data_IF_347443921087
#
_entry.id   IF_347443921087
#
_cell.length_a   1.000
_cell.length_b   1.000
_cell.length_c   1.000
_cell.angle_alpha   90.00
_cell.angle_beta   90.00
_cell.angle_gamma   90.00
#
_symmetry.space_group_name_H-M   'P 1'
#
loop_
_entity.id
_entity.type
_entity.pdbx_description
1 polymer ?
#
# COMPACT_ATOMS: atom_id res chain seq x y z
N UNK A 1 -15.05 -9.32 33.75
CA UNK A 1 -14.63 -9.00 32.48
C UNK A 1 -14.61 -9.57 31.33
N UNK A 2 -14.86 -9.27 30.28
CA UNK A 2 -15.07 -10.07 29.37
C UNK A 2 -14.08 -10.36 28.40
N UNK A 3 -13.48 -11.77 28.21
CA UNK A 3 -12.17 -11.84 27.70
C UNK A 3 -12.76 -11.78 25.76
N UNK A 4 -11.88 -11.27 25.36
CA UNK A 4 -12.16 -10.76 23.90
C UNK A 4 -11.37 -12.23 23.28
N UNK A 5 -12.31 -13.21 22.36
CA UNK A 5 -11.47 -14.39 21.58
C UNK A 5 -10.59 -14.39 20.92
N UNK A 6 -10.56 -12.62 20.04
CA UNK A 6 -9.37 -12.86 18.73
C UNK A 6 -8.69 -11.42 19.29
N UNK A 7 -8.23 -11.28 20.81
CA UNK A 7 -7.25 -10.27 21.29
C UNK A 7 -6.34 -10.83 20.89
N UNK A 8 -5.65 -12.05 20.66
CA UNK A 8 -4.30 -11.96 19.90
C UNK A 8 -3.85 -11.18 18.85
N UNK A 9 -5.38 -10.89 17.75
CA UNK A 9 -5.31 -10.58 16.60
C UNK A 9 -4.56 -8.83 16.61
N UNK A 10 -5.16 -8.37 17.40
CA UNK A 10 -4.79 -6.75 18.01
C UNK A 10 -3.30 -6.03 18.73
N UNK A 11 -2.93 -7.48 18.84
CA UNK A 11 -1.68 -7.24 19.90
C UNK A 11 -0.44 -6.98 18.38
N UNK A 12 1.00 -6.41 19.06
CA UNK A 12 1.82 -5.72 17.94
C UNK A 12 2.66 -7.56 17.59
N UNK A 13 2.74 -7.19 16.86
CA UNK A 13 4.01 -8.22 16.14
C UNK A 13 5.25 -7.40 15.54
N UNK A 14 6.51 -7.97 16.15
CA UNK A 14 7.52 -7.88 15.55
C UNK A 14 8.13 -8.46 14.14
N UNK A 15 8.33 -7.77 13.17
CA UNK A 15 9.17 -8.19 12.00
C UNK A 15 10.70 -8.01 11.81
N UNK A 16 11.18 -8.30 11.90
CA UNK A 16 12.93 -8.32 12.13
C UNK A 16 12.68 -6.83 13.09
N UNK A 17 13.21 -5.88 12.67
CA UNK A 17 12.95 -4.48 13.47
C UNK A 17 12.00 -3.90 13.13
N UNK A 18 11.51 -4.23 12.48
CA UNK A 18 9.98 -3.26 12.70
C UNK A 18 8.70 -4.07 13.68
N UNK A 19 8.36 -3.10 13.97
CA UNK A 19 6.78 -3.55 14.91
C UNK A 19 6.13 -2.87 14.27
N UNK A 20 5.02 -3.51 13.87
CA UNK A 20 3.68 -3.38 13.33
C UNK A 20 2.68 -3.58 14.76
N UNK A 21 1.51 -2.61 14.47
CA UNK A 21 0.71 -2.37 15.79
C UNK A 21 -0.44 -3.69 16.11
N UNK A 22 -0.72 -4.43 15.19
CA UNK A 22 -1.61 -5.49 15.04
C UNK A 22 -1.75 -6.53 13.79
N UNK A 23 -2.02 -7.50 13.95
CA UNK A 23 -1.84 -8.67 13.02
C UNK A 23 -2.85 -8.37 12.06
N UNK A 24 -3.38 -7.54 11.64
CA UNK A 24 -4.38 -7.87 10.74
C UNK A 24 -3.69 -7.03 9.19
N UNK A 25 -3.49 -7.56 8.18
CA UNK A 25 -2.59 -7.23 6.72
C UNK A 25 -3.73 -7.15 5.77
N UNK A 26 -3.43 -5.89 5.28
CA UNK A 26 -4.22 -5.55 4.12
C UNK A 26 -3.44 -5.98 2.89
N UNK A 27 -4.00 -7.28 2.04
CA UNK A 27 -3.13 -8.27 1.09
C UNK A 27 -2.80 -6.91 -0.12
N UNK A 28 -2.16 -7.31 -1.03
CA UNK A 28 -2.01 -6.78 -2.39
C UNK A 28 -3.36 -6.63 -3.31
N UNK A 29 -3.59 -5.68 -3.80
CA UNK A 29 -5.19 -6.03 -4.87
C UNK A 29 -4.14 -4.67 -5.72
N UNK A 30 -4.84 -5.12 -7.05
CA UNK A 30 -4.33 -4.23 -8.39
C UNK A 30 -5.08 -3.79 -9.03
N UNK A 31 -5.84 -2.64 -8.49
CA UNK A 31 -6.58 -1.96 -8.85
C UNK A 31 -6.89 -0.84 -10.13
N UNK A 32 -6.93 -0.88 -11.01
CA UNK A 32 -6.89 0.31 -12.18
C UNK A 32 -6.77 1.65 -11.84
N UNK A 33 -7.49 1.71 -10.69
CA UNK A 33 -7.87 3.38 -10.83
C UNK A 33 -7.14 3.90 -9.41
N UNK A 34 -5.99 2.86 -8.68
CA UNK A 34 -5.49 3.32 -8.07
C UNK A 34 -3.93 4.00 -8.33
N UNK A 35 -3.94 3.50 -9.18
CA UNK A 35 -2.69 4.51 -10.18
C UNK A 35 -2.62 4.96 -11.41
N UNK A 36 -1.94 5.87 -11.49
CA UNK A 36 -2.50 6.81 -12.84
C UNK A 36 -0.97 5.95 -14.05
N UNK A 37 -0.99 6.83 -14.80
CA UNK A 37 -0.49 6.04 -16.21
C UNK A 37 1.06 5.62 -16.46
N UNK A 38 1.66 5.81 -15.19
CA UNK A 38 3.46 5.84 -15.23
C UNK A 38 3.54 5.10 -13.80
N UNK A 39 2.63 4.35 -12.85
CA UNK A 39 2.51 3.74 -11.79
C UNK A 39 2.71 4.64 -10.29
N UNK A 40 2.88 5.81 -10.70
CA UNK A 40 2.23 6.85 -9.48
C UNK A 40 0.46 6.66 -8.88
N UNK A 41 0.60 7.01 -7.43
CA UNK A 41 -0.63 6.52 -6.43
C UNK A 41 -1.12 7.68 -7.06
N UNK A 42 -2.26 7.70 -7.87
CA UNK A 42 -3.80 8.95 -8.35
C UNK A 42 -3.83 9.30 -7.07
N UNK A 43 -5.31 9.77 -6.88
CA UNK A 43 -5.62 10.67 -5.68
C UNK A 43 -6.46 9.34 -5.08
N UNK A 44 -7.44 8.63 -5.98
CA UNK A 44 -8.23 7.31 -5.68
C UNK A 44 -7.05 6.76 -4.81
N UNK A 45 -5.66 6.43 -5.44
CA UNK A 45 -4.89 5.66 -4.33
C UNK A 45 -4.59 6.16 -3.38
N UNK A 46 -4.45 7.11 -3.34
CA UNK A 46 -3.65 8.13 -2.06
C UNK A 46 -5.61 7.57 -1.04
N UNK A 47 -6.37 7.97 -1.32
CA UNK A 47 -7.99 7.62 -1.00
C UNK A 47 -8.07 6.42 -0.04
N UNK A 48 -7.31 5.21 -1.05
CA UNK A 48 -7.41 3.65 -0.80
C UNK A 48 -7.01 3.32 0.22
N UNK A 49 -5.63 4.25 -0.07
CA UNK A 49 -4.48 3.17 0.98
C UNK A 49 -4.88 4.03 2.74
N UNK A 50 -5.19 5.59 2.63
CA UNK A 50 -5.50 6.00 3.38
C UNK A 50 -6.87 5.87 4.33
N UNK A 51 -7.92 5.22 3.79
CA UNK A 51 -9.21 4.83 4.50
C UNK A 51 -8.56 3.13 5.55
N UNK A 52 -7.55 2.37 4.30
CA UNK A 52 -7.48 1.07 5.62
C UNK A 52 -6.37 1.67 6.23
N UNK A 53 -5.65 2.76 6.08
CA UNK A 53 -4.75 3.22 7.80
C UNK A 53 -5.71 3.69 8.85
N UNK A 54 -6.68 4.34 8.03
CA UNK A 54 -7.54 5.03 9.61
C UNK A 54 -8.49 3.82 9.61
N UNK A 55 -8.77 2.74 9.03
CA UNK A 55 -9.50 1.30 9.50
C UNK A 55 -8.49 0.59 10.46
N UNK A 56 -7.34 0.97 10.63
CA UNK A 56 -6.86 0.14 11.88
C UNK A 56 -5.38 -1.07 11.45
N UNK A 57 -5.51 -1.36 9.51
CA UNK A 57 -4.76 -2.27 9.75
C UNK A 57 -3.00 -1.93 10.11
N UNK A 58 -2.49 -2.70 10.27
CA UNK A 58 -1.13 -2.62 11.27
C UNK A 58 -0.47 -2.59 10.10
N UNK A 59 -0.64 -3.56 8.84
CA UNK A 59 0.55 -3.40 7.46
C UNK A 59 -0.69 -3.86 6.22
N UNK A 60 0.21 -2.91 5.28
CA UNK A 60 -0.66 -2.22 4.21
C UNK A 60 0.79 -2.48 3.10
N UNK A 61 -0.11 -3.84 2.25
CA UNK A 61 0.35 -3.98 0.64
C UNK A 61 0.15 -3.25 -0.49
N UNK A 62 0.40 -2.22 -1.20
CA UNK A 62 0.52 -1.79 -2.38
C UNK A 62 0.00 -2.60 -3.18
N UNK A 63 -0.52 -2.21 -4.29
CA UNK A 63 -1.04 -3.06 -5.84
C UNK A 63 0.76 -3.35 -6.24
N UNK A 64 0.53 -4.11 -7.39
CA UNK A 64 1.86 -4.90 -8.19
C UNK A 64 2.34 -3.80 -8.60
N UNK A 65 3.86 -3.43 -9.31
CA UNK A 65 4.49 -2.80 -10.09
C UNK A 65 5.51 -3.69 -10.64
N UNK A 66 5.63 -3.19 -12.11
CA UNK A 66 6.54 -3.90 -13.20
C UNK A 66 7.77 -3.20 -13.06
N UNK A 67 8.69 -3.50 -12.72
CA UNK A 67 10.19 -2.90 -13.02
C UNK A 67 10.65 -2.57 -14.93
N UNK A 68 10.28 -3.51 -15.29
CA UNK A 68 10.71 -3.24 -16.80
C UNK A 68 9.32 -3.92 -18.06
N UNK A 69 9.33 -2.88 -18.73
CA UNK A 69 8.61 -3.89 -20.30
C UNK A 69 9.34 -4.36 -21.19
N UNK A 70 10.62 -4.24 -21.27
CA UNK A 70 11.25 -4.66 -22.24
C UNK A 70 11.57 -6.73 -22.50
N UNK A 71 11.85 -6.77 -21.26
CA UNK A 71 11.89 -8.34 -21.35
C UNK A 71 10.55 -9.31 -21.11
N UNK A 72 9.47 -8.35 -20.60
CA UNK A 72 8.08 -9.22 -19.95
C UNK A 72 7.18 -7.71 -20.28
N UNK A 73 6.67 -8.43 -21.66
CA UNK A 73 5.38 -7.89 -22.02
C UNK A 73 4.37 -7.29 -20.97
N UNK A 74 3.87 -6.09 -20.31
CA UNK A 74 2.81 -6.17 -19.59
C UNK A 74 1.70 -5.82 -20.27
N UNK A 75 0.69 -6.80 -19.74
CA UNK A 75 -0.85 -6.32 -19.87
C UNK A 75 -1.68 -4.68 -19.88
N UNK A 76 -1.67 -3.77 -21.08
CA UNK A 76 -2.54 -2.23 -20.89
C UNK A 76 -2.71 -2.01 -19.61
N UNK A 77 -3.44 -2.89 -19.05
CA UNK A 77 -3.86 -2.92 -17.53
C UNK A 77 -3.43 -2.83 -16.41
N UNK A 78 -1.57 -3.50 -16.74
CA UNK A 78 -1.04 -3.81 -15.94
C UNK A 78 0.37 -2.89 -15.98
N UNK A 79 0.05 -1.57 -16.78
CA UNK A 79 1.33 -0.90 -17.20
C UNK A 79 1.61 -0.26 -16.04
N UNK A 80 1.90 -0.68 -14.96
CA UNK A 80 2.66 0.67 -13.47
C UNK A 80 3.92 0.42 -13.93
N UNK A 81 4.55 1.63 -14.35
CA UNK A 81 5.95 1.16 -14.67
C UNK A 81 7.11 2.27 -13.73
N UNK A 82 6.59 2.19 -12.62
CA UNK A 82 7.34 3.67 -11.69
C UNK A 82 8.89 4.43 -12.35
N UNK A 83 9.67 3.15 -13.47
CA UNK A 83 10.68 4.02 -13.85
C UNK A 83 10.42 4.74 -14.78
N UNK A 84 9.74 4.91 -15.55
CA UNK A 84 9.35 5.72 -16.54
C UNK A 84 9.08 6.77 -16.21
N UNK A 85 8.30 7.27 -14.77
CA UNK A 85 8.41 8.36 -14.22
C UNK A 85 9.01 8.37 -13.04
N UNK A 86 9.95 8.09 -12.66
CA UNK A 86 10.56 8.33 -10.94
C UNK A 86 10.09 9.26 -10.14
N UNK A 87 10.32 10.47 -10.59
CA UNK A 87 9.97 11.67 -9.97
C UNK A 87 8.49 11.87 -9.98
N UNK A 88 7.20 11.50 -10.71
CA UNK A 88 6.02 11.35 -10.46
C UNK A 88 5.96 10.25 -9.13
N UNK A 89 6.43 9.08 -9.51
CA UNK A 89 6.14 8.03 -8.49
C UNK A 89 6.42 8.44 -7.04
N UNK A 90 7.47 9.23 -7.28
CA UNK A 90 8.65 9.73 -5.77
C UNK A 90 7.27 10.82 -5.03
N UNK A 91 7.24 11.68 -5.93
CA UNK A 91 6.02 12.54 -5.16
C UNK A 91 4.88 12.06 -4.69
N UNK A 92 4.03 11.03 -5.16
CA UNK A 92 2.97 10.66 -4.40
C UNK A 92 3.55 9.60 -3.91
N UNK A 93 4.49 8.96 -3.61
CA UNK A 93 4.73 7.84 -2.33
C UNK A 93 4.86 8.73 -1.68
N UNK A 94 5.64 9.91 -1.51
CA UNK A 94 6.22 11.12 0.14
C UNK A 94 3.97 11.17 0.18
N UNK A 95 3.41 11.79 -0.65
CA UNK A 95 2.53 11.99 -0.38
C UNK A 95 1.19 11.12 0.24
N UNK A 96 1.60 9.95 -0.05
CA UNK A 96 0.95 8.21 0.28
C UNK A 96 0.73 8.37 2.05
N UNK A 97 2.75 8.15 2.44
CA UNK A 97 3.33 8.14 3.43
C UNK A 97 2.65 9.56 4.31
N UNK A 98 2.98 10.36 3.77
CA UNK A 98 2.19 11.36 5.38
C UNK A 98 1.21 10.86 5.49
N UNK A 99 0.59 10.65 4.52
CA UNK A 99 -1.43 10.06 4.98
C UNK A 99 -1.33 9.01 5.65
N UNK A 100 -0.74 8.32 5.68
CA UNK A 100 -0.62 7.21 6.05
C UNK A 100 -0.03 7.38 7.65
N UNK A 101 1.05 8.52 7.84
CA UNK A 101 1.61 8.59 9.35
C UNK A 101 1.09 9.18 9.88
N UNK A 102 -0.49 9.66 9.52
CA UNK A 102 -1.39 10.48 10.88
C UNK A 102 -1.87 9.27 11.20
N UNK A 103 -2.28 8.43 11.36
CA UNK A 103 -2.85 7.03 11.56
C UNK A 103 -1.73 5.77 12.49
N UNK A 104 -0.45 6.53 12.49
CA UNK A 104 0.22 5.46 13.42
C UNK A 104 1.44 4.49 12.28
#
# INVERSE_FOLDING_TARGET
MTTFLYAPLLQPLQIGKLTIPNRFCAGPLTLPSVHGPFGEFSQDGLAYYEARAKGGFGLIFTGAFHPDTLVDPVHPLDSKQPLKAPKAFQRSAVELLERLDAYG
#
